data_IF_136377561205
#
_entry.id   IF_136377561205
#
_cell.length_a   1.000
_cell.length_b   1.000
_cell.length_c   1.000
_cell.angle_alpha   90.00
_cell.angle_beta   90.00
_cell.angle_gamma   90.00
#
_symmetry.space_group_name_H-M   'P 1'
#
loop_
_entity.id
_entity.type
_entity.pdbx_description
1 polymer ?
#
# COMPACT_ATOMS: atom_id res chain seq x y z
N UNK A 1 -5.38 4.15 13.74
CA UNK A 1 -4.80 4.64 12.64
C UNK A 1 -3.61 3.32 12.16
N UNK A 2 -3.95 2.28 11.28
CA UNK A 2 -2.93 1.12 11.73
C UNK A 2 -1.04 1.59 11.29
N UNK A 3 -1.34 1.94 10.26
CA UNK A 3 0.03 3.18 9.94
C UNK A 3 0.68 3.88 10.67
N UNK A 4 -0.01 4.28 11.65
CA UNK A 4 0.77 5.40 13.05
C UNK A 4 1.24 4.26 14.29
N UNK A 5 0.20 3.28 14.31
CA UNK A 5 0.94 2.19 15.27
C UNK A 5 1.96 1.38 15.25
N UNK A 6 2.61 1.03 13.72
CA UNK A 6 3.47 0.72 12.95
C UNK A 6 4.66 1.53 12.69
N UNK A 7 4.59 2.84 12.52
CA UNK A 7 5.26 3.98 13.03
C UNK A 7 6.20 4.11 14.86
N UNK A 8 5.53 3.47 15.20
CA UNK A 8 5.67 3.88 16.78
C UNK A 8 6.22 2.52 17.44
N UNK A 9 5.88 1.62 16.83
CA UNK A 9 6.67 0.23 17.40
C UNK A 9 7.79 -0.48 16.74
N UNK A 10 8.13 0.45 15.68
CA UNK A 10 9.67 0.12 14.79
C UNK A 10 9.38 -0.64 13.59
N UNK A 11 7.95 -1.50 13.21
CA UNK A 11 7.56 -1.58 12.47
C UNK A 11 7.97 -0.89 10.93
N UNK A 12 9.07 -0.15 10.54
CA UNK A 12 9.11 0.84 9.86
C UNK A 12 10.75 0.79 8.98
N UNK A 13 11.19 -0.75 9.50
CA UNK A 13 12.83 -1.01 9.33
C UNK A 13 12.89 -1.47 7.02
N UNK A 14 13.59 -0.49 6.90
CA UNK A 14 13.94 -0.46 5.47
C UNK A 14 14.33 -1.80 4.84
N UNK A 15 13.95 -2.43 4.38
CA UNK A 15 14.17 -4.02 3.89
C UNK A 15 13.93 -5.12 4.48
N UNK A 16 13.03 -4.58 5.90
CA UNK A 16 12.81 -5.82 6.68
C UNK A 16 11.37 -5.63 7.11
N UNK A 17 10.73 -4.42 7.75
CA UNK A 17 8.92 -4.96 8.06
C UNK A 17 8.67 -3.58 7.69
N UNK A 18 9.14 -2.78 6.56
CA UNK A 18 8.61 -0.75 6.24
C UNK A 18 7.14 -1.61 5.55
N UNK A 19 6.39 -1.47 5.90
CA UNK A 19 5.36 -1.81 4.52
C UNK A 19 5.13 -0.63 3.66
N UNK A 20 4.77 -0.90 2.51
CA UNK A 20 4.37 0.45 1.68
C UNK A 20 3.43 2.04 2.40
N UNK A 21 2.74 1.45 2.38
CA UNK A 21 1.81 2.60 3.75
C UNK A 21 2.91 3.39 4.30
N UNK A 22 3.67 2.72 5.27
CA UNK A 22 4.62 3.28 6.11
C UNK A 22 5.79 3.78 5.14
N UNK A 23 5.82 3.69 4.45
CA UNK A 23 7.04 4.72 3.19
C UNK A 23 6.09 5.60 2.98
N UNK A 24 5.46 5.47 1.93
CA UNK A 24 4.46 6.51 1.86
C UNK A 24 4.26 7.54 2.75
N UNK A 25 4.43 7.56 4.09
CA UNK A 25 3.69 8.36 5.74
C UNK A 25 5.55 8.83 5.78
N UNK A 26 6.39 8.15 5.55
CA UNK A 26 7.63 8.47 6.12
C UNK A 26 8.56 9.23 4.85
N UNK A 27 8.20 9.28 3.71
CA UNK A 27 8.89 9.82 2.87
C UNK A 27 8.16 11.03 2.62
N UNK A 28 6.33 11.35 2.71
CA UNK A 28 5.62 12.34 2.96
C UNK A 28 6.58 13.60 4.32
N UNK A 29 6.83 12.79 5.58
CA UNK A 29 7.10 13.44 6.79
C UNK A 29 8.69 13.78 6.59
N UNK A 30 9.63 13.38 5.79
CA UNK A 30 10.61 13.55 5.02
C UNK A 30 10.47 14.92 3.98
N UNK A 31 9.71 15.40 3.48
CA UNK A 31 9.23 16.47 2.51
C UNK A 31 9.32 15.80 1.26
N UNK A 32 9.78 14.40 1.18
CA UNK A 32 9.81 13.97 -0.36
C UNK A 32 9.03 13.21 -0.73
N UNK A 33 7.97 14.60 -1.09
CA UNK A 33 6.64 14.38 -1.58
C UNK A 33 6.03 13.44 -3.46
N UNK A 34 7.66 14.01 -4.17
CA UNK A 34 7.74 13.17 -5.44
C UNK A 34 7.76 11.65 -5.28
N UNK A 35 8.37 11.25 -4.11
CA UNK A 35 8.76 9.91 -4.15
C UNK A 35 7.27 9.16 -2.78
N UNK A 36 6.95 10.16 -2.08
CA UNK A 36 5.33 9.86 -1.44
C UNK A 36 4.61 9.35 -2.73
N UNK A 37 4.61 10.08 -3.78
CA UNK A 37 3.39 10.26 -4.47
C UNK A 37 3.59 8.98 -5.46
N UNK A 38 4.66 9.09 -5.97
CA UNK A 38 5.12 7.71 -6.52
C UNK A 38 4.47 6.49 -6.15
N UNK A 39 5.31 6.29 -4.89
CA UNK A 39 4.66 5.51 -4.19
C UNK A 39 3.51 5.39 -3.74
N UNK A 40 2.66 6.15 -3.93
CA UNK A 40 1.13 6.04 -3.50
C UNK A 40 0.41 5.61 -5.14
N UNK A 41 0.79 5.93 -6.14
CA UNK A 41 0.51 6.03 -7.27
C UNK A 41 0.68 4.46 -7.90
N UNK A 42 2.14 3.61 -7.05
CA UNK A 42 2.19 2.20 -7.32
C UNK A 42 1.15 1.35 -7.03
N UNK A 43 1.21 1.54 -5.11
CA UNK A 43 -0.12 1.02 -5.04
C UNK A 43 -1.67 0.86 -4.94
N UNK A 44 -1.94 2.10 -5.32
CA UNK A 44 -2.96 2.21 -6.24
C UNK A 44 -3.53 1.47 -7.44
N UNK A 45 -2.44 1.34 -8.36
CA UNK A 45 -1.85 0.60 -9.43
C UNK A 45 -2.28 -1.09 -8.93
N UNK A 46 -1.31 -1.76 -8.19
CA UNK A 46 -1.65 -2.95 -7.43
C UNK A 46 -3.39 -3.17 -7.08
N UNK A 47 -3.47 -2.07 -6.07
CA UNK A 47 -4.73 -2.10 -5.55
C UNK A 47 -5.91 -2.54 -6.47
N UNK A 48 -5.82 -1.84 -7.63
CA UNK A 48 -6.99 -1.63 -8.46
C UNK A 48 -6.81 -3.18 -9.40
N UNK A 49 -5.56 -3.65 -9.98
CA UNK A 49 -5.02 -5.23 -10.66
C UNK A 49 -5.49 -6.03 -9.82
N UNK A 50 -5.31 -6.19 -8.30
CA UNK A 50 -5.82 -7.31 -7.40
C UNK A 50 -7.12 -7.30 -7.64
N UNK A 51 -7.88 -6.45 -6.97
CA UNK A 51 -8.85 -5.93 -7.31
C UNK A 51 -10.22 -6.62 -8.70
N UNK A 52 -9.86 -6.30 -9.68
CA UNK A 52 -10.24 -6.72 -11.04
C UNK A 52 -9.66 -8.03 -11.56
N UNK A 53 -8.87 -8.42 -11.10
CA UNK A 53 -7.92 -9.81 -11.06
C UNK A 53 -9.54 -10.86 -10.42
N UNK A 54 -9.45 -10.17 -8.83
CA UNK A 54 -10.28 -10.77 -7.75
C UNK A 54 -11.58 -10.82 -8.79
N UNK A 55 -12.03 -10.16 -9.35
CA UNK A 55 -13.98 -9.50 -9.77
C UNK A 55 -13.64 -10.43 -11.06
N UNK A 56 -12.64 -11.04 -11.60
CA UNK A 56 -13.07 -11.71 -13.00
C UNK A 56 -12.84 -13.28 -12.14
N UNK A 57 -12.24 -13.72 -11.35
CA UNK A 57 -12.18 -14.70 -10.97
C UNK A 57 -13.32 -15.02 -10.07
N UNK A 58 -14.17 -14.16 -9.40
CA UNK A 58 -15.44 -14.62 -8.86
C UNK A 58 -16.36 -14.28 -9.79
N UNK A 59 -16.19 -13.93 -10.60
CA UNK A 59 -17.45 -13.57 -11.70
C UNK A 59 -17.95 -14.97 -12.14
N UNK A 60 -17.06 -16.07 -11.52
CA UNK A 60 -17.86 -17.56 -12.33
C UNK A 60 -18.71 -17.85 -10.97
N UNK A 61 -18.53 -17.27 -10.04
CA UNK A 61 -19.62 -17.88 -8.84
C UNK A 61 -20.75 -17.40 -8.26
N UNK A 62 -21.35 -16.60 -9.39
CA UNK A 62 -22.98 -15.27 -9.99
C UNK A 62 -23.49 -16.43 -10.77
N UNK A 63 -23.10 -17.49 -11.16
CA UNK A 63 -24.36 -18.34 -12.26
C UNK A 63 -24.51 -18.99 -11.43
N UNK A 64 -25.83 -18.72 -10.50
CA UNK A 64 -26.64 -19.82 -9.74
C UNK A 64 -28.47 -19.25 -9.96
#
# INVERSE_FOLDING_TARGET
>A
SEVGAVMLVGGNIDGQTRVLTTAIVLETRKGDFALALALGVVLLGITFITNLAMLRLQGKSFDE
#
